data_IF_664866552877
#
_entry.id   IF_664866552877
#
_cell.length_a   1.000
_cell.length_b   1.000
_cell.length_c   1.000
_cell.angle_alpha   90.00
_cell.angle_beta   90.00
_cell.angle_gamma   90.00
#
_symmetry.space_group_name_H-M   'P 1'
#
loop_
_entity.id
_entity.type
_entity.pdbx_description
1 polymer ?
#
# COMPACT_ATOMS: atom_id res chain seq x y z
N UNK A 1 14.37 22.84 -21.71
CA UNK A 1 13.65 23.81 -20.75
C UNK A 1 11.89 22.65 -20.53
N UNK A 2 11.26 22.30 -19.62
CA UNK A 2 10.40 22.36 -19.65
C UNK A 2 8.93 23.04 -19.35
N UNK A 3 8.09 23.03 -20.59
CA UNK A 3 7.02 24.17 -20.88
C UNK A 3 5.59 23.42 -19.90
N UNK A 4 5.86 24.19 -18.98
CA UNK A 4 4.77 23.67 -17.83
C UNK A 4 3.21 24.91 -18.37
N UNK A 5 2.92 23.59 -19.03
CA UNK A 5 1.36 24.58 -19.50
C UNK A 5 0.50 24.57 -18.69
N UNK A 6 -0.71 25.20 -18.41
CA UNK A 6 -1.70 25.42 -17.53
C UNK A 6 -2.18 24.52 -16.64
N UNK A 7 -2.07 22.98 -17.78
CA UNK A 7 -3.10 21.54 -16.59
C UNK A 7 -2.06 20.75 -17.02
N UNK A 8 -0.65 21.09 -16.70
CA UNK A 8 0.21 20.21 -16.88
C UNK A 8 0.48 19.50 -15.21
N UNK A 9 0.30 20.55 -14.03
CA UNK A 9 0.18 20.00 -12.50
C UNK A 9 -0.93 19.16 -12.38
N UNK A 10 -2.23 19.46 -12.72
CA UNK A 10 -3.39 18.65 -12.39
C UNK A 10 -3.38 17.81 -13.34
N UNK A 11 -2.98 17.22 -14.40
CA UNK A 11 -2.70 16.29 -14.90
C UNK A 11 -1.37 15.29 -14.55
N UNK A 12 -0.40 15.77 -13.92
CA UNK A 12 0.41 14.98 -13.22
C UNK A 12 0.01 13.93 -12.12
N UNK A 13 -1.02 14.36 -11.05
CA UNK A 13 -1.64 13.95 -10.17
C UNK A 13 -2.82 12.95 -10.93
N UNK A 14 -3.25 12.81 -12.27
CA UNK A 14 -3.84 12.31 -12.21
C UNK A 14 -3.86 10.55 -12.37
N UNK A 15 -5.07 9.93 -11.79
CA UNK A 15 -5.02 8.37 -11.61
C UNK A 15 -6.72 7.89 -12.50
N UNK A 16 -7.10 8.93 -13.17
CA UNK A 16 -8.72 9.19 -14.04
C UNK A 16 -8.17 7.60 -15.04
N UNK A 17 -9.14 6.78 -15.19
CA UNK A 17 -9.37 5.69 -16.05
C UNK A 17 -8.43 4.65 -15.64
N UNK A 18 -7.31 4.63 -14.83
CA UNK A 18 -6.23 3.91 -14.63
C UNK A 18 -7.30 2.47 -13.25
N UNK A 19 -6.76 1.05 -13.46
CA UNK A 19 -7.09 0.31 -13.11
C UNK A 19 -6.23 0.02 -11.90
N UNK A 20 -6.78 0.32 -10.59
CA UNK A 20 -5.99 0.14 -9.40
C UNK A 20 -6.64 -1.15 -8.65
N UNK A 21 -5.57 -1.76 -8.38
CA UNK A 21 -5.73 -3.23 -7.47
C UNK A 21 -5.27 -2.70 -6.37
N UNK A 22 -6.31 -3.08 -4.84
CA UNK A 22 -6.02 -2.36 -3.33
C UNK A 22 -6.36 -4.25 -2.86
N UNK A 23 -4.83 -4.50 -2.21
CA UNK A 23 -5.07 -5.75 -1.20
C UNK A 23 -5.76 -4.71 0.52
N UNK A 24 -5.55 -5.67 1.30
CA UNK A 24 -6.05 -5.48 2.66
C UNK A 24 -7.70 -4.30 2.31
N UNK A 25 -8.51 -4.35 1.27
CA UNK A 25 -9.33 -3.25 1.28
C UNK A 25 -10.46 -3.33 2.01
N UNK A 26 -10.33 -3.74 3.17
CA UNK A 26 -11.10 -3.52 4.23
C UNK A 26 -10.29 -3.59 5.88
N UNK A 27 -9.16 -3.39 5.76
CA UNK A 27 -8.42 -2.30 6.44
C UNK A 27 -8.80 -1.05 6.40
N UNK A 28 -8.33 -0.36 7.41
CA UNK A 28 -8.67 1.16 7.58
C UNK A 28 -7.47 1.79 6.47
N UNK A 29 -6.61 1.81 5.90
CA UNK A 29 -5.94 2.51 5.22
C UNK A 29 -5.73 1.99 3.99
N UNK A 30 -6.34 0.39 3.40
CA UNK A 30 -6.53 -0.07 2.45
C UNK A 30 -8.14 0.88 1.89
N UNK A 31 -9.07 0.90 2.99
CA UNK A 31 -10.40 1.54 2.42
C UNK A 31 -10.06 3.04 2.18
N UNK A 32 -9.10 3.43 2.35
CA UNK A 32 -9.07 4.90 2.16
C UNK A 32 -8.19 5.51 1.00
N UNK A 33 -7.35 4.40 1.00
CA UNK A 33 -6.91 4.34 -0.55
C UNK A 33 -7.68 3.99 -1.42
N UNK A 34 -8.33 2.62 -1.20
CA UNK A 34 -9.74 2.63 -2.42
C UNK A 34 -10.49 3.53 -2.67
N UNK A 35 -11.17 4.47 -1.82
CA UNK A 35 -12.13 5.20 -1.18
C UNK A 35 -10.82 6.67 -2.47
N UNK A 36 -9.75 6.85 -2.06
CA UNK A 36 -9.23 8.40 -2.76
C UNK A 36 -8.85 7.60 -4.29
N UNK A 37 -8.86 6.62 -4.59
CA UNK A 37 -8.58 6.04 -6.22
C UNK A 37 -9.70 6.23 -6.90
N UNK A 38 -10.99 5.73 -6.34
CA UNK A 38 -11.97 5.74 -6.55
C UNK A 38 -12.56 7.19 -6.94
N UNK A 39 -12.52 8.35 -5.84
CA UNK A 39 -12.92 9.50 -5.82
C UNK A 39 -12.01 10.26 -7.24
N UNK A 40 -10.68 10.14 -7.60
CA UNK A 40 -9.71 10.53 -8.53
C UNK A 40 -10.13 9.55 -9.61
N UNK A 41 -11.42 8.87 -10.12
CA UNK A 41 -11.41 8.97 -11.08
C UNK A 41 -10.53 7.01 -11.82
N UNK A 42 -9.94 6.48 -10.82
CA UNK A 42 -9.66 5.40 -11.16
C UNK A 42 -10.95 4.44 -11.07
N UNK A 43 -10.64 2.98 -11.82
CA UNK A 43 -11.70 1.40 -11.87
C UNK A 43 -11.06 0.72 -10.47
N UNK A 44 -11.23 1.02 -9.50
CA UNK A 44 -11.07 0.15 -8.01
C UNK A 44 -11.14 -1.36 -8.06
N UNK A 45 -10.03 -2.17 -7.91
CA UNK A 45 -10.90 -4.05 -7.51
C UNK A 45 -10.10 -3.86 -6.38
N UNK A 46 -10.80 -4.55 -5.44
CA UNK A 46 -10.63 -4.31 -3.83
C UNK A 46 -10.81 -6.10 -3.76
N UNK A 47 -9.26 -6.00 -2.72
CA UNK A 47 -9.39 -7.75 -2.12
C UNK A 47 -8.92 -7.61 -1.21
N UNK A 48 -9.39 -9.07 -0.39
CA UNK A 48 -9.01 -9.14 0.99
C UNK A 48 -10.01 -10.81 1.30
N UNK A 49 -9.54 -11.55 2.26
CA UNK A 49 -9.90 -12.72 3.02
C UNK A 49 -11.25 -12.87 3.19
N UNK A 50 -11.95 -12.11 3.46
CA UNK A 50 -13.57 -11.97 3.86
C UNK A 50 -14.07 -11.12 3.02
N UNK A 51 -14.92 -12.48 2.01
CA UNK A 51 -15.99 -11.97 1.31
C UNK A 51 -17.38 -11.45 1.28
N UNK A 52 -17.86 -11.17 2.52
CA UNK A 52 -18.76 -10.73 3.04
C UNK A 52 -18.62 -8.91 3.57
N UNK A 53 -17.09 -8.80 4.11
CA UNK A 53 -17.00 -7.31 4.04
C UNK A 53 -16.36 -6.81 2.95
N UNK A 54 -16.25 -7.26 1.99
CA UNK A 54 -16.08 -6.82 0.68
C UNK A 54 -17.11 -6.70 -0.08
N UNK A 55 -17.99 -7.64 -0.06
CA UNK A 55 -19.44 -6.96 -0.89
C UNK A 55 -20.13 -6.03 -0.10
N UNK A 56 -20.00 -5.70 1.41
CA UNK A 56 -20.72 -3.95 2.01
C UNK A 56 -19.85 -3.10 1.63
N UNK A 57 -18.41 -3.40 1.36
CA UNK A 57 -17.91 -2.62 0.96
C UNK A 57 -18.02 -1.44 -0.88
N UNK A 58 -17.79 -3.06 -1.76
CA UNK A 58 -18.57 -2.82 -2.63
C UNK A 58 -19.80 -1.90 -3.16
N UNK A 59 -20.84 -2.43 -2.15
CA UNK A 59 -22.03 -1.66 -2.13
C UNK A 59 -22.23 -0.06 -1.63
N UNK A 60 -20.92 0.07 -0.64
CA UNK A 60 -20.86 1.31 0.14
C UNK A 60 -20.40 2.58 -1.37
N UNK A 61 -19.42 1.77 -2.25
CA UNK A 61 -18.55 2.36 -3.06
C UNK A 61 -19.28 2.63 -4.44
N UNK A 62 -20.11 1.70 -4.91
CA UNK A 62 -21.52 1.56 -5.82
C UNK A 62 -22.35 2.57 -5.21
N UNK A 63 -22.80 2.94 -3.95
CA UNK A 63 -23.74 3.93 -3.75
C UNK A 63 -23.40 5.62 -3.97
N UNK A 64 -21.89 5.71 -3.68
CA UNK A 64 -21.26 6.87 -3.98
C UNK A 64 -20.31 7.25 -5.36
N UNK A 65 -21.12 6.48 -6.74
CA UNK A 65 -20.47 6.75 -7.79
C UNK A 65 -19.27 5.78 -8.20
N UNK A 66 -18.74 5.18 -7.31
CA UNK A 66 -17.00 4.45 -7.93
C UNK A 66 -17.59 3.38 -8.33
N UNK A 67 -16.44 2.84 -9.61
CA UNK A 67 -16.22 2.26 -10.54
C UNK A 67 -15.55 0.86 -10.01
N UNK A 68 -16.13 0.17 -9.08
CA UNK A 68 -15.99 -1.14 -7.93
C UNK A 68 -15.86 -2.01 -8.90
N UNK A 69 -14.77 -3.02 -8.07
CA UNK A 69 -15.03 -4.93 -8.44
C UNK A 69 -14.05 -5.26 -6.66
N UNK A 70 -14.62 -6.62 -6.62
CA UNK A 70 -13.86 -7.37 -5.89
C UNK A 70 -13.41 -8.37 -6.16
N UNK A 71 -12.56 -9.28 -5.11
CA UNK A 71 -12.17 -11.01 -5.40
C UNK A 71 -11.85 -11.08 -3.99
N UNK A 72 -12.48 -12.37 -3.63
CA UNK A 72 -11.68 -12.80 -1.95
C UNK A 72 -10.56 -13.41 -1.98
N UNK A 73 -9.10 -13.10 -1.65
CA UNK A 73 -8.46 -13.83 -1.85
C UNK A 73 -7.15 -13.88 -0.48
N UNK A 74 -6.64 -14.57 -0.54
CA UNK A 74 -5.61 -14.90 0.91
C UNK A 74 -4.19 -14.83 0.21
N UNK A 75 -3.41 -13.19 0.14
CA UNK A 75 -2.18 -13.05 -0.10
C UNK A 75 -1.08 -13.94 0.13
N UNK A 76 -1.35 -14.77 0.69
CA UNK A 76 -0.45 -15.90 1.36
C UNK A 76 -0.05 -16.82 0.70
N UNK A 77 -1.55 -16.78 -0.37
CA UNK A 77 -1.69 -18.19 -1.43
C UNK A 77 -1.17 -17.64 -2.75
N UNK A 78 -0.44 -18.85 -3.11
CA UNK A 78 0.04 -18.03 -4.43
C UNK A 78 -0.93 -18.55 -5.66
N UNK A 79 -1.58 -19.59 -5.59
CA UNK A 79 -3.38 -19.96 -5.83
C UNK A 79 -3.85 -19.13 -6.43
N UNK A 80 -4.12 -18.29 -5.37
CA UNK A 80 -5.40 -17.42 -4.77
C UNK A 80 -4.97 -16.25 -5.17
N UNK A 81 -3.70 -15.75 -5.02
CA UNK A 81 -2.78 -14.60 -6.00
C UNK A 81 -3.93 -14.63 -7.48
N UNK A 82 -2.91 -15.81 -8.14
CA UNK A 82 -3.13 -16.27 -9.52
C UNK A 82 -4.72 -16.01 -10.12
N UNK A 83 -5.47 -16.15 -9.30
CA UNK A 83 -6.65 -16.35 -9.49
C UNK A 83 -7.31 -15.01 -9.42
N UNK A 84 -6.99 -14.19 -8.42
CA UNK A 84 -7.09 -12.89 -7.87
C UNK A 84 -6.42 -11.97 -9.90
N UNK A 85 -5.74 -12.20 -9.98
CA UNK A 85 -4.79 -11.44 -11.58
C UNK A 85 -5.71 -11.98 -12.66
N UNK A 86 -6.47 -13.26 -12.54
CA UNK A 86 -6.91 -13.34 -13.58
C UNK A 86 -8.56 -12.88 -13.57
N UNK A 87 -8.74 -12.53 -12.24
CA UNK A 87 -10.13 -11.78 -12.11
C UNK A 87 -10.01 -10.45 -12.35
N UNK A 88 -9.12 -10.05 -12.04
CA UNK A 88 -9.12 -8.56 -12.50
C UNK A 88 -8.86 -7.63 -14.04
N UNK A 89 -8.26 -8.67 -14.85
CA UNK A 89 -8.02 -8.83 -15.45
C UNK A 89 -9.09 -9.41 -16.89
N UNK A 90 -9.84 -10.27 -16.42
CA UNK A 90 -10.87 -10.68 -16.78
C UNK A 90 -12.63 -8.93 -16.78
N UNK A 91 -11.65 -8.34 -15.42
CA UNK A 91 -13.29 -7.10 -14.84
C UNK A 91 -12.62 -6.22 -16.22
N UNK A 92 -11.60 -5.31 -15.98
CA UNK A 92 -10.92 -4.04 -16.08
C UNK A 92 -9.55 -4.90 -17.73
N UNK A 93 -9.48 -5.61 -17.93
CA UNK A 93 -8.51 -5.70 -18.70
C UNK A 93 -6.93 -5.89 -18.36
N UNK A 94 -6.45 -4.92 -17.42
CA UNK A 94 -5.29 -4.29 -16.75
C UNK A 94 -4.94 -3.86 -15.51
N UNK A 95 -4.31 -3.79 -15.40
CA UNK A 95 -3.60 -3.21 -13.54
C UNK A 95 -2.40 -2.30 -13.96
N UNK A 96 -2.83 -1.10 -13.62
CA UNK A 96 -2.22 0.08 -13.43
C UNK A 96 -1.60 0.33 -12.57
N UNK A 97 -2.51 0.28 -11.52
CA UNK A 97 -1.91 0.61 -9.91
C UNK A 97 -1.82 -1.06 -9.03
N UNK A 98 -0.85 -0.91 -8.29
CA UNK A 98 -0.83 -1.97 -7.24
C UNK A 98 -0.84 -1.04 -5.80
N UNK A 99 -1.28 -1.40 -4.94
CA UNK A 99 -1.96 -0.71 -3.68
C UNK A 99 -1.82 -2.53 -2.59
N UNK A 100 -0.31 -1.95 -1.97
CA UNK A 100 -0.36 -3.39 -0.82
C UNK A 100 -0.59 -2.40 0.45
N UNK A 101 -1.90 -3.11 1.19
CA UNK A 101 -2.30 -2.54 2.69
C UNK A 101 -2.48 -3.70 3.72
N UNK A 102 -2.32 -4.91 3.46
CA UNK A 102 -2.61 -6.13 3.99
C UNK A 102 -1.63 -6.03 4.93
N UNK A 103 -1.96 -7.13 6.34
CA UNK A 103 -0.73 -7.05 7.38
C UNK A 103 -1.32 -7.57 8.70
N UNK A 104 -0.47 -7.85 9.56
CA UNK A 104 -0.68 -8.63 10.86
C UNK A 104 0.20 -7.89 11.34
N UNK A 105 -0.01 -7.81 13.03
CA UNK A 105 0.76 -7.76 14.13
C UNK A 105 0.12 -8.30 15.13
N UNK A 106 1.56 -9.42 15.45
CA UNK A 106 1.27 -9.34 17.16
C UNK A 106 1.63 -9.26 17.68
N UNK A 107 1.98 -8.32 19.17
CA UNK A 107 3.02 -7.63 19.75
C UNK A 107 3.43 -8.16 20.82
N UNK A 108 4.52 -9.34 21.07
CA UNK A 108 4.86 -10.34 21.84
C UNK A 108 6.79 -9.98 22.15
N UNK A 109 7.11 -10.17 23.25
CA UNK A 109 8.80 -10.04 23.90
C UNK A 109 9.09 -10.98 23.10
N UNK A 110 10.26 -10.78 22.74
CA UNK A 110 11.53 -11.77 22.06
C UNK A 110 11.45 -13.12 22.79
N UNK A 111 12.10 -13.28 24.02
CA UNK A 111 11.62 -14.09 24.69
C UNK A 111 10.15 -15.05 24.59
N UNK A 112 9.22 -14.85 24.43
CA UNK A 112 7.47 -15.20 24.47
C UNK A 112 7.42 -15.59 22.94
N UNK A 113 7.99 -14.63 22.05
CA UNK A 113 7.32 -14.64 20.89
C UNK A 113 7.45 -16.57 20.42
N UNK A 114 6.91 -17.06 19.82
CA UNK A 114 6.87 -18.30 19.56
C UNK A 114 7.55 -18.43 18.32
N UNK A 115 8.36 -19.72 17.65
CA UNK A 115 9.12 -19.29 16.34
C UNK A 115 7.43 -19.43 14.74
N UNK A 116 6.42 -20.25 15.81
CA UNK A 116 5.46 -19.94 14.72
C UNK A 116 4.63 -18.86 14.70
N UNK A 117 4.53 -17.59 16.00
CA UNK A 117 3.83 -16.37 15.29
C UNK A 117 4.64 -15.35 14.75
N UNK A 118 6.30 -15.93 15.04
CA UNK A 118 7.37 -14.78 14.32
C UNK A 118 6.75 -15.52 12.67
N UNK A 119 7.03 -16.44 12.08
CA UNK A 119 6.97 -17.24 11.15
C UNK A 119 5.42 -16.52 10.25
N UNK A 120 4.39 -16.65 11.20
CA UNK A 120 3.55 -16.38 10.98
C UNK A 120 3.21 -14.74 10.58
N UNK A 121 3.96 -14.02 11.01
CA UNK A 121 3.68 -12.48 10.43
C UNK A 121 4.91 -12.50 9.88
N UNK A 122 6.15 -13.01 9.23
CA UNK A 122 6.99 -12.79 8.06
C UNK A 122 5.84 -13.42 7.28
N UNK A 123 5.16 -14.20 7.10
CA UNK A 123 4.22 -15.18 5.64
C UNK A 123 3.00 -13.80 5.75
N UNK A 124 2.34 -13.01 6.28
CA UNK A 124 1.33 -11.71 6.28
C UNK A 124 1.86 -10.59 5.26
N UNK A 125 3.17 -10.36 6.23
CA UNK A 125 3.63 -8.65 6.22
C UNK A 125 4.87 -8.65 4.98
N UNK A 126 5.70 -9.73 4.76
CA UNK A 126 6.78 -10.00 3.45
C UNK A 126 6.77 -11.05 2.50
N UNK A 127 6.20 -12.15 2.96
CA UNK A 127 6.42 -13.29 1.88
C UNK A 127 5.05 -12.72 1.19
N UNK A 128 3.72 -12.67 1.56
CA UNK A 128 2.88 -12.68 1.04
C UNK A 128 2.44 -11.03 0.37
N UNK A 129 3.61 -10.69 0.49
CA UNK A 129 3.95 -8.55 -0.21
C UNK A 129 4.61 -9.00 -0.85
N UNK A 130 5.86 -10.15 -1.25
CA UNK A 130 6.36 -10.65 -2.60
C UNK A 130 5.27 -11.57 -3.21
N UNK A 131 4.68 -12.33 -2.94
CA UNK A 131 4.05 -13.22 -4.10
C UNK A 131 3.18 -12.07 -4.69
N UNK A 132 2.30 -11.34 -4.04
CA UNK A 132 1.53 -10.18 -4.86
C UNK A 132 2.21 -9.47 -5.67
N UNK A 133 3.13 -8.81 -5.52
CA UNK A 133 4.16 -7.89 -6.01
C UNK A 133 4.84 -8.32 -7.52
N UNK A 134 5.17 -10.13 -6.84
CA UNK A 134 5.41 -10.48 -7.90
C UNK A 134 4.38 -10.86 -9.26
N UNK A 135 3.62 -11.47 -9.07
CA UNK A 135 2.34 -11.80 -9.80
C UNK A 135 1.96 -10.65 -10.45
N UNK A 136 1.70 -9.87 -9.60
CA UNK A 136 1.15 -8.26 -10.43
C UNK A 136 2.28 -7.47 -11.32
N UNK A 137 3.47 -7.59 -10.68
CA UNK A 137 4.53 -7.12 -11.50
C UNK A 137 4.89 -7.76 -12.87
N UNK A 138 4.58 -9.39 -13.14
CA UNK A 138 4.61 -10.05 -14.09
C UNK A 138 3.01 -10.10 -15.09
N UNK A 139 1.94 -9.39 -14.75
CA UNK A 139 1.09 -8.89 -15.40
C UNK A 139 1.15 -7.39 -15.92
N UNK A 140 1.66 -6.83 -15.25
CA UNK A 140 2.22 -5.64 -15.58
C UNK A 140 2.87 -5.63 -16.54
N UNK A 141 3.95 -6.59 -16.83
CA UNK A 141 5.41 -6.65 -17.97
C UNK A 141 4.18 -7.08 -19.26
N UNK A 142 3.35 -8.27 -18.94
CA UNK A 142 3.25 -9.00 -19.98
C UNK A 142 1.97 -7.43 -20.78
N UNK A 143 1.77 -6.96 -20.15
CA UNK A 143 0.35 -5.78 -20.54
C UNK A 143 1.35 -4.80 -21.21
N UNK A 144 2.66 -4.93 -21.42
CA UNK A 144 3.70 -3.91 -22.64
C UNK A 144 3.62 -4.72 -23.65
N UNK A 145 3.37 -6.25 -23.84
CA UNK A 145 3.14 -6.58 -25.03
C UNK A 145 5.07 -7.00 -25.68
N UNK A 146 5.85 -7.07 -24.91
CA UNK A 146 6.96 -7.34 -25.07
C UNK A 146 8.09 -6.10 -25.32
N UNK A 147 7.37 -4.36 -24.98
CA UNK A 147 8.16 -3.81 -25.04
C UNK A 147 9.21 -3.49 -23.95
N UNK A 148 10.47 -2.87 -24.37
CA UNK A 148 12.29 -2.72 -23.36
C UNK A 148 12.01 -1.41 -23.34
N UNK A 149 12.63 -1.02 -22.36
CA UNK A 149 12.72 0.23 -21.85
C UNK A 149 12.01 1.44 -22.02
N UNK A 150 11.00 0.70 -21.49
CA UNK A 150 9.59 1.82 -21.11
C UNK A 150 10.13 2.75 -20.20
N UNK A 151 9.28 3.77 -20.28
CA UNK A 151 9.76 4.88 -19.66
C UNK A 151 9.10 4.91 -18.44
N UNK A 152 9.65 5.72 -17.60
CA UNK A 152 9.54 5.41 -15.89
C UNK A 152 7.92 5.36 -15.47
N UNK A 153 7.14 4.85 -14.71
CA UNK A 153 5.52 5.06 -14.41
C UNK A 153 5.18 4.92 -15.28
N UNK A 154 5.30 4.36 -16.45
CA UNK A 154 4.44 4.25 -17.68
C UNK A 154 4.25 2.65 -17.97
N UNK A 155 4.65 1.90 -17.28
CA UNK A 155 4.74 0.30 -16.95
C UNK A 155 3.71 0.34 -15.83
N UNK A 156 3.84 1.07 -14.84
CA UNK A 156 2.38 0.87 -13.91
C UNK A 156 3.28 1.83 -12.47
N UNK A 157 2.43 1.27 -11.26
CA UNK A 157 2.69 2.06 -10.06
C UNK A 157 2.29 0.89 -9.04
N UNK A 158 3.74 0.18 -7.99
CA UNK A 158 3.61 -0.42 -7.30
C UNK A 158 3.35 0.32 -5.92
N UNK A 159 2.76 0.44 -4.66
CA UNK A 159 2.87 1.23 -3.74
C UNK A 159 2.55 0.24 -2.46
N UNK A 160 3.41 0.25 -1.43
CA UNK A 160 3.17 -0.82 -0.36
C UNK A 160 3.45 -0.05 0.88
N UNK A 161 2.04 -0.11 1.79
CA UNK A 161 2.37 0.17 3.12
C UNK A 161 3.19 -0.37 3.86
N UNK A 162 4.16 0.20 4.41
CA UNK A 162 5.08 -1.05 5.55
C UNK A 162 4.90 -0.21 6.86
N UNK A 163 6.10 0.74 7.24
CA UNK A 163 5.56 1.42 8.94
C UNK A 163 6.79 2.19 9.23
N UNK A 164 6.50 2.94 9.96
CA UNK A 164 7.72 3.17 10.71
C UNK A 164 8.50 2.63 11.74
N UNK A 165 8.28 1.40 11.62
CA UNK A 165 8.72 0.36 12.62
C UNK A 165 9.66 -0.57 11.42
N UNK A 166 9.79 -0.12 9.91
CA UNK A 166 10.67 -0.75 9.08
C UNK A 166 11.94 0.12 9.74
N UNK A 167 11.88 1.39 10.10
CA UNK A 167 13.13 2.24 10.27
C UNK A 167 13.32 2.04 11.70
N UNK A 168 12.76 1.79 12.88
CA UNK A 168 12.61 1.72 14.21
C UNK A 168 12.69 0.81 14.85
N UNK A 169 13.22 0.33 15.70
CA UNK A 169 12.45 -0.92 16.71
C UNK A 169 11.91 -0.18 17.83
N UNK A 170 10.98 -1.47 18.44
CA UNK A 170 10.32 -1.46 19.63
C UNK A 170 9.89 -2.68 20.19
N UNK A 171 10.57 -2.72 21.25
CA UNK A 171 9.99 -3.73 22.81
C UNK A 171 8.81 -4.67 22.23
N UNK A 172 8.88 -5.49 21.87
CA UNK A 172 7.48 -6.35 21.77
C UNK A 172 7.23 -6.64 20.24
N UNK A 173 8.06 -6.10 19.34
CA UNK A 173 7.97 -5.50 18.28
C UNK A 173 8.37 -6.27 16.89
N UNK A 174 9.77 -7.30 17.51
CA UNK A 174 10.61 -8.15 16.82
C UNK A 174 10.56 -8.56 15.36
N UNK A 175 9.48 -9.22 15.60
CA UNK A 175 8.73 -10.39 13.97
C UNK A 175 8.20 -9.10 13.41
N UNK A 176 7.13 -8.02 13.76
CA UNK A 176 6.69 -6.71 12.75
C UNK A 176 8.13 -5.78 12.03
N UNK A 177 8.85 -5.67 13.18
CA UNK A 177 9.87 -4.72 12.31
C UNK A 177 10.97 -5.60 11.73
N UNK A 178 11.27 -7.17 11.69
CA UNK A 178 11.48 -7.23 10.71
C UNK A 178 10.49 -7.58 9.55
N UNK A 179 9.74 -7.77 9.36
CA UNK A 179 8.41 -7.94 8.26
C UNK A 179 8.53 -6.87 7.73
N UNK A 180 8.29 -5.93 8.52
CA UNK A 180 8.25 -4.33 7.68
C UNK A 180 9.51 -3.91 7.05
N UNK A 181 10.94 -4.30 7.82
CA UNK A 181 12.22 -3.78 7.26
C UNK A 181 12.94 -4.31 6.02
N UNK A 182 12.33 -5.70 6.77
CA UNK A 182 12.62 -6.74 5.34
C UNK A 182 11.29 -6.53 3.77
N UNK A 183 10.57 -5.74 4.09
CA UNK A 183 9.56 -5.37 2.77
C UNK A 183 10.34 -3.85 2.57
N UNK A 184 10.46 -3.17 3.23
CA UNK A 184 11.11 -1.99 2.61
C UNK A 184 12.76 -2.18 1.96
N UNK A 185 13.37 -3.14 2.13
CA UNK A 185 14.78 -3.66 1.20
C UNK A 185 14.05 -4.23 0.35
N UNK A 186 12.61 -5.11 -0.17
CA UNK A 186 12.28 -5.85 -1.05
C UNK A 186 11.74 -5.14 -2.19
N UNK A 187 11.21 -3.66 -1.45
CA UNK A 187 10.69 -2.92 -2.12
C UNK A 187 12.07 -2.20 -3.30
N UNK A 188 13.47 -1.72 -2.40
CA UNK A 188 14.24 -1.23 -2.86
C UNK A 188 14.94 -2.07 -4.41
N UNK A 189 14.73 -3.92 -3.69
CA UNK A 189 15.44 -4.45 -4.61
C UNK A 189 14.55 -4.71 -6.02
N UNK A 190 13.04 -4.70 -5.95
CA UNK A 190 12.01 -4.73 -7.07
C UNK A 190 12.26 -3.39 -7.96
N UNK A 191 12.25 -2.24 -7.43
CA UNK A 191 12.78 -1.34 -8.11
C UNK A 191 13.95 -1.56 -9.31
N UNK A 192 14.44 -2.05 -8.63
CA UNK A 192 16.18 -2.08 -9.56
C UNK A 192 15.62 -3.41 -10.35
N UNK A 193 15.38 -4.22 -10.51
CA UNK A 193 15.05 -5.33 -11.14
C UNK A 193 13.60 -4.59 -12.39
N UNK A 194 12.91 -3.59 -11.69
CA UNK A 194 11.43 -3.24 -12.73
C UNK A 194 11.62 -1.85 -13.45
N UNK A 195 12.55 -0.75 -12.63
CA UNK A 195 11.90 0.01 -13.30
C UNK A 195 12.29 0.81 -14.22
N UNK A 196 13.92 0.43 -14.78
CA UNK A 196 14.73 0.60 -15.85
C UNK A 196 14.23 0.22 -16.96
N UNK A 197 14.07 -1.23 -17.15
CA UNK A 197 13.57 -1.97 -18.05
C UNK A 197 11.89 -1.48 -18.38
N UNK A 198 11.36 -1.77 -17.32
CA UNK A 198 9.75 -1.91 -17.46
C UNK A 198 9.14 -0.33 -17.29
N UNK A 199 9.76 -0.05 -16.98
CA UNK A 199 9.06 1.70 -16.58
C UNK A 199 7.87 1.27 -15.59
N UNK A 200 8.16 0.43 -14.46
CA UNK A 200 7.53 -0.02 -12.99
C UNK A 200 8.05 0.91 -12.53
N UNK A 201 7.42 1.70 -11.60
CA UNK A 201 8.05 2.52 -10.18
C UNK A 201 7.58 1.71 -9.11
N UNK A 202 8.03 1.55 -8.09
CA UNK A 202 7.90 0.10 -7.13
C UNK A 202 8.48 0.75 -5.78
N UNK A 203 7.41 1.53 -4.56
CA UNK A 203 8.04 2.36 -3.38
C UNK A 203 6.95 1.93 -2.37
N UNK A 204 7.33 2.81 -1.54
CA UNK A 204 6.46 2.14 -0.08
C UNK A 204 6.05 3.73 0.65
N UNK A 205 5.00 3.58 1.59
CA UNK A 205 4.35 4.62 2.40
C UNK A 205 4.67 4.00 3.90
N UNK A 206 5.63 4.65 4.94
CA UNK A 206 5.56 4.20 5.85
C UNK A 206 4.91 4.99 6.85
N UNK A 207 3.38 4.67 7.08
CA UNK A 207 3.15 5.02 8.44
C UNK A 207 3.48 5.37 9.67
N UNK A 208 3.01 6.11 10.52
CA UNK A 208 2.79 6.14 12.18
C UNK A 208 1.27 5.38 12.28
N UNK A 209 0.77 5.60 13.81
CA UNK A 209 -0.71 5.28 14.10
C UNK A 209 -1.42 6.08 13.27
N UNK A 210 -2.35 5.87 12.47
CA UNK A 210 -3.86 6.24 11.71
C UNK A 210 -4.73 5.91 12.75
N UNK A 211 -5.78 6.57 12.43
CA UNK A 211 -7.26 6.74 13.54
C UNK A 211 -7.66 5.08 12.54
N UNK A 212 -8.30 4.16 13.67
CA UNK A 212 -9.03 3.51 12.95
C UNK A 212 -9.98 2.75 14.00
N UNK A 213 -11.13 1.51 13.92
CA UNK A 213 -11.42 1.13 14.84
C UNK A 213 -10.52 0.44 15.85
N UNK A 214 -9.54 -0.14 15.58
CA UNK A 214 -8.58 -0.73 15.91
C UNK A 214 -7.43 0.32 16.77
N UNK A 215 -6.95 1.36 16.31
CA UNK A 215 -6.14 2.01 17.29
C UNK A 215 -7.10 3.60 17.76
N UNK A 216 -8.61 3.26 17.68
CA UNK A 216 -9.45 4.72 18.45
C UNK A 216 -8.84 4.88 20.06
N UNK A 217 -8.53 3.60 20.76
CA UNK A 217 -7.66 4.00 22.19
C UNK A 217 -6.78 4.35 22.29
N UNK A 218 -5.93 4.59 20.97
CA UNK A 218 -4.76 4.81 21.33
C UNK A 218 -4.75 6.68 21.47
N UNK A 219 -6.03 6.95 21.23
CA UNK A 219 -6.16 8.87 20.23
C UNK A 219 -6.69 9.55 21.66
N UNK A 220 -7.05 8.53 23.04
CA UNK A 220 -7.61 8.99 24.51
C UNK A 220 -6.02 10.41 24.47
N UNK A 221 -6.42 11.58 24.58
CA UNK A 221 -5.26 12.55 25.26
C UNK A 221 -4.82 12.23 27.13
N UNK A 222 -5.75 11.75 27.03
CA UNK A 222 -5.20 11.07 28.96
C UNK A 222 -4.26 10.18 28.57
N UNK A 223 -4.15 9.17 27.88
CA UNK A 223 -3.40 7.50 28.17
C UNK A 223 -2.18 7.89 27.46
N UNK A 224 -1.34 7.05 28.37
CA UNK A 224 -0.22 7.10 28.56
C UNK A 224 0.58 6.77 27.27
N UNK A 225 -0.16 6.19 26.04
CA UNK A 225 0.09 5.87 24.73
C UNK A 225 0.41 6.98 23.85
N UNK A 226 -1.30 7.83 23.97
CA UNK A 226 -1.14 9.11 23.29
C UNK A 226 -0.01 9.92 23.88
N UNK A 227 0.07 10.19 24.64
CA UNK A 227 1.48 11.55 25.50
C UNK A 227 2.87 10.71 25.20
N UNK A 228 3.22 9.02 25.16
CA UNK A 228 4.37 8.98 24.47
C UNK A 228 4.10 8.91 23.09
N UNK A 229 3.67 9.20 22.22
CA UNK A 229 3.30 9.51 20.77
C UNK A 229 3.89 10.88 20.62
N UNK A 230 3.23 11.83 22.15
CA UNK A 230 3.05 13.47 21.66
C UNK A 230 4.72 13.87 21.69
N UNK A 231 5.34 13.04 22.54
CA UNK A 231 6.97 13.18 23.06
C UNK A 231 7.37 13.21 21.46
N UNK A 232 7.07 12.71 20.30
CA UNK A 232 7.73 12.20 19.53
C UNK A 232 7.29 12.37 17.92
N UNK A 233 6.35 13.28 18.28
CA UNK A 233 5.38 13.49 16.61
C UNK A 233 5.52 14.53 16.45
N UNK A 234 6.85 16.10 16.05
CA UNK A 234 6.53 17.30 16.06
C UNK A 234 5.57 18.23 15.58
N UNK A 235 4.43 16.87 14.39
CA UNK A 235 3.07 18.03 13.94
C UNK A 235 2.48 17.46 15.01
N UNK A 236 2.83 17.11 16.54
CA UNK A 236 1.76 17.37 17.58
C UNK A 236 0.54 16.84 17.28
N UNK A 237 0.36 15.86 16.61
CA UNK A 237 -1.14 15.24 17.04
C UNK A 237 -1.00 13.86 16.23
N UNK A 238 -1.79 12.74 16.06
CA UNK A 238 -1.54 11.30 15.68
C UNK A 238 -2.24 11.61 13.96
N UNK A 239 -2.36 10.62 13.26
CA UNK A 239 -2.82 10.74 11.94
C UNK A 239 -3.74 10.57 11.82
N UNK A 240 -4.83 11.24 11.05
CA UNK A 240 -6.00 10.71 10.78
C UNK A 240 -5.52 10.21 9.30
N UNK A 241 -7.19 9.29 8.54
CA UNK A 241 -6.97 8.60 7.42
C UNK A 241 -6.88 9.72 6.56
N UNK A 242 -7.13 10.73 6.44
CA UNK A 242 -7.09 11.94 5.43
C UNK A 242 -5.85 12.56 5.15
N UNK A 243 -4.86 12.47 6.46
CA UNK A 243 -3.45 12.46 6.15
C UNK A 243 -2.47 11.58 5.22
N UNK A 244 -3.30 10.39 4.85
CA UNK A 244 -3.26 9.48 3.86
C UNK A 244 -2.77 9.83 2.30
N UNK A 245 -3.88 9.98 2.21
CA UNK A 245 -4.70 10.16 0.84
C UNK A 245 -3.50 11.03 -0.06
N UNK A 246 -2.75 11.58 0.01
CA UNK A 246 -2.03 12.68 -0.80
C UNK A 246 -0.74 11.98 -0.99
N UNK A 247 -0.05 11.13 0.19
CA UNK A 247 0.78 9.66 -0.96
C UNK A 247 0.22 8.97 -1.36
N UNK A 248 -1.04 8.43 -1.15
CA UNK A 248 -1.70 7.46 -1.99
C UNK A 248 -1.74 7.91 -3.47
N UNK A 249 -2.17 9.36 -3.61
CA UNK A 249 -2.25 9.88 -5.01
C UNK A 249 -1.35 10.02 -5.69
N UNK A 250 -0.35 11.01 -5.15
CA UNK A 250 1.18 11.14 -5.81
C UNK A 250 2.37 9.68 -6.06
N UNK A 251 1.89 8.84 -5.39
CA UNK A 251 3.26 8.04 -5.34
C UNK A 251 2.68 7.09 -6.44
N UNK A 252 0.81 7.08 -7.10
CA UNK A 252 0.19 6.35 -7.52
C UNK A 252 -0.06 6.94 -9.60
N UNK A 253 0.56 8.49 -9.37
CA UNK A 253 0.32 9.04 -10.14
C UNK A 253 1.60 9.28 -10.86
N UNK A 254 1.86 10.05 -12.29
CA UNK A 254 3.02 10.71 -13.21
C UNK A 254 3.71 12.04 -12.30
N UNK A 255 3.29 12.68 -11.12
CA UNK A 255 3.95 13.20 -10.06
C UNK A 255 4.96 12.67 -9.49
N UNK A 256 4.46 11.25 -9.33
CA UNK A 256 6.18 10.18 -8.83
C UNK A 256 6.93 9.45 -9.91
N UNK A 257 6.89 9.94 -10.90
CA UNK A 257 8.03 8.92 -11.90
C UNK A 257 9.15 9.18 -12.22
N UNK A 258 9.97 10.13 -11.11
CA UNK A 258 11.20 9.95 -10.34
C UNK A 258 11.37 9.39 -9.91
N UNK A 259 10.44 9.02 -8.91
CA UNK A 259 10.42 8.36 -8.03
C UNK A 259 10.60 6.65 -7.27
N UNK A 260 11.43 5.52 -7.13
CA UNK A 260 11.27 4.24 -7.16
C UNK A 260 12.19 3.63 -6.24
N UNK A 261 12.05 3.10 -5.57
CA UNK A 261 12.94 2.18 -4.36
C UNK A 261 12.57 3.16 -3.21
N UNK A 262 11.70 3.82 -3.07
CA UNK A 262 11.66 4.79 -1.89
C UNK A 262 10.80 4.25 -0.95
N UNK A 263 11.05 4.18 0.50
CA UNK A 263 10.53 3.89 1.70
C UNK A 263 10.01 5.53 2.41
N UNK A 264 8.80 6.05 1.69
CA UNK A 264 8.14 7.32 2.00
C UNK A 264 7.58 7.53 3.50
N UNK A 265 8.89 8.40 4.29
CA UNK A 265 7.71 8.85 5.82
C UNK A 265 6.85 9.24 5.53
N UNK A 266 6.11 8.99 6.37
CA UNK A 266 4.22 9.05 6.62
C UNK A 266 4.20 8.79 8.01
N UNK A 267 4.67 9.84 9.33
CA UNK A 267 4.91 9.92 10.59
C UNK A 267 5.03 11.09 11.40
N UNK A 268 4.73 12.00 10.95
CA UNK A 268 4.56 13.17 11.32
C UNK A 268 5.75 13.41 11.78
N UNK A 269 6.69 13.35 11.51
CA UNK A 269 8.02 13.72 11.87
C UNK A 269 9.03 12.47 13.11
N UNK A 270 7.66 11.31 13.15
CA UNK A 270 7.85 10.44 14.27
C UNK A 270 9.57 10.17 14.42
N UNK A 271 10.27 9.55 12.60
CA UNK A 271 11.50 9.18 12.75
C UNK A 271 12.40 10.20 13.25
N UNK A 272 12.25 11.49 13.08
CA UNK A 272 13.39 12.11 12.87
C UNK A 272 13.55 12.94 14.25
N UNK A 273 13.30 12.30 15.61
CA UNK A 273 13.04 12.34 16.84
C UNK A 273 13.25 11.59 17.84
#
# INVERSE_FOLDING_TARGET
>A
MVNLQKDFVKNMYSVEGKVALVTGATGALGKVAAKAYGYAGAKVFMTGRNAGKLAELADEFKAEGIDCATYAADPAKEEDVAALIKAVVAQYGRIDILFIAHGFNKPQNILEQSVADWSYIMDADCKSVYIVMKYVSQQMVDQLGGAEKVESGKGGKIVVVTSQRSKRGMAGYTGYCTSKGGADMMIASAACDLSAKYGINVNAICPTVFRSELTEWMFDPESAVYQNFMKREPIGRLAEPSDFVGYVIFLSSDASNYITGAACDCSGGYLVC
#
